data_IF_194450236149
#
_entry.id   IF_194450236149
#
_cell.length_a   1.000
_cell.length_b   1.000
_cell.length_c   1.000
_cell.angle_alpha   90.00
_cell.angle_beta   90.00
_cell.angle_gamma   90.00
#
_symmetry.space_group_name_H-M   'P 1'
#
loop_
_entity.id
_entity.type
_entity.pdbx_description
1 polymer ?
#
# COMPACT_ATOMS: atom_id res chain seq x y z
N UNK A 1 -22.15 2.46 2.74
CA UNK A 1 -21.37 1.33 1.74
C UNK A 1 -21.92 1.98 0.25
N UNK A 2 -21.19 2.84 -0.18
CA UNK A 2 -21.40 3.22 -1.70
C UNK A 2 -21.49 1.72 -2.74
N UNK A 3 -22.47 1.09 -3.67
CA UNK A 3 -22.71 0.22 -4.04
C UNK A 3 -22.33 0.22 -5.22
N UNK A 4 -21.99 1.57 -5.81
CA UNK A 4 -21.49 2.26 -7.31
C UNK A 4 -20.81 1.64 -8.15
N UNK A 5 -20.36 0.49 -8.78
CA UNK A 5 -18.90 0.07 -9.53
C UNK A 5 -19.02 0.98 -10.37
N UNK A 6 -17.89 1.42 -9.88
CA UNK A 6 -16.85 2.69 -10.88
C UNK A 6 -16.01 2.25 -12.18
N UNK A 7 -15.43 2.48 -13.06
CA UNK A 7 -14.51 2.05 -13.88
C UNK A 7 -12.82 1.15 -13.74
N UNK A 8 -12.83 1.99 -12.37
CA UNK A 8 -11.87 1.11 -11.48
C UNK A 8 -12.18 -0.08 -10.92
N UNK A 9 -13.65 -0.02 -10.28
CA UNK A 9 -13.61 -1.21 -9.97
C UNK A 9 -13.73 -2.15 -10.42
N UNK A 10 -14.24 -2.17 -12.56
CA UNK A 10 -14.38 -2.89 -13.57
C UNK A 10 -13.24 -3.42 -13.67
N UNK A 11 -12.18 -2.96 -13.70
CA UNK A 11 -10.89 -3.03 -14.23
C UNK A 11 -9.90 -3.87 -13.12
N UNK A 12 -10.25 -3.84 -11.65
CA UNK A 12 -10.09 -4.32 -10.37
C UNK A 12 -10.38 -6.01 -10.81
N UNK A 13 -11.94 -6.23 -10.77
CA UNK A 13 -12.13 -7.15 -11.37
C UNK A 13 -12.10 -8.40 -12.39
N UNK A 14 -12.20 -7.25 -13.33
CA UNK A 14 -11.38 -7.98 -14.72
C UNK A 14 -10.03 -8.73 -14.54
N UNK A 15 -9.09 -7.56 -13.67
CA UNK A 15 -7.43 -8.13 -13.63
C UNK A 15 -6.91 -8.40 -12.84
N UNK A 16 -7.79 -8.30 -11.20
CA UNK A 16 -6.89 -8.85 -10.27
C UNK A 16 -7.42 -9.75 -9.29
N UNK A 17 -6.53 -10.80 -9.25
CA UNK A 17 -6.99 -12.08 -8.20
C UNK A 17 -6.56 -11.87 -6.72
N UNK A 18 -7.89 -11.70 -5.75
CA UNK A 18 -7.41 -10.94 -4.35
C UNK A 18 -7.49 -12.41 -3.27
N UNK A 19 -6.84 -12.66 -2.46
CA UNK A 19 -6.44 -13.03 -1.50
C UNK A 19 -7.39 -13.20 -0.51
N UNK A 20 -7.62 -14.15 -0.17
CA UNK A 20 -8.81 -14.14 1.39
C UNK A 20 -10.11 -13.75 1.16
N UNK A 21 -10.39 -14.16 -0.14
CA UNK A 21 -11.67 -12.98 -0.82
C UNK A 21 -12.74 -13.93 -1.66
N UNK A 22 -14.00 -13.80 -1.36
CA UNK A 22 -14.83 -14.74 -2.28
C UNK A 22 -14.74 -13.77 -3.09
N UNK A 23 -14.33 -15.23 -4.19
CA UNK A 23 -14.67 -13.97 -5.72
C UNK A 23 -15.72 -13.94 -6.20
N UNK A 24 -16.90 -15.03 -6.43
CA UNK A 24 -18.06 -14.44 -6.53
C UNK A 24 -18.71 -13.62 -5.95
N UNK A 25 -18.66 -12.92 -4.91
CA UNK A 25 -19.16 -11.79 -4.31
C UNK A 25 -18.64 -10.59 -4.50
N UNK A 26 -17.21 -10.56 -4.77
CA UNK A 26 -16.37 -9.76 -5.12
C UNK A 26 -16.75 -9.55 -7.18
N UNK A 27 -17.26 -9.97 -7.73
CA UNK A 27 -17.67 -10.12 -9.09
C UNK A 27 -18.98 -9.36 -8.89
N UNK A 28 -19.84 -9.55 -8.15
CA UNK A 28 -20.71 -8.53 -7.95
C UNK A 28 -20.84 -7.44 -7.01
N UNK A 29 -19.93 -7.29 -5.89
CA UNK A 29 -19.50 -5.90 -4.99
C UNK A 29 -18.32 -4.95 -5.18
N UNK A 30 -17.75 -5.93 -6.07
CA UNK A 30 -16.16 -4.76 -6.64
C UNK A 30 -15.55 -4.44 -5.20
N UNK A 31 -14.56 -3.92 -5.45
CA UNK A 31 -13.70 -3.68 -4.39
C UNK A 31 -13.56 -2.30 -3.90
N UNK A 32 -13.03 -2.32 -2.32
CA UNK A 32 -13.15 -0.89 -2.29
C UNK A 32 -11.35 -0.46 -2.02
N UNK A 33 -11.65 0.58 -3.39
CA UNK A 33 -10.63 1.10 -3.58
C UNK A 33 -9.69 1.99 -2.81
N UNK A 34 -8.74 1.69 -1.84
CA UNK A 34 -8.00 2.52 -0.88
C UNK A 34 -6.91 3.31 -1.97
N UNK A 35 -7.25 4.56 -2.20
CA UNK A 35 -6.30 5.61 -3.33
C UNK A 35 -5.31 6.39 -2.29
N UNK A 36 -5.61 6.69 -1.18
CA UNK A 36 -4.24 7.47 -0.37
C UNK A 36 -4.75 7.22 1.02
N UNK A 37 -3.48 7.91 2.12
CA UNK A 37 -4.01 7.48 3.66
C UNK A 37 -2.91 8.86 4.41
N UNK A 38 -3.37 9.33 5.42
CA UNK A 38 -2.98 10.32 6.32
C UNK A 38 -2.71 9.76 7.79
N UNK A 39 -1.89 9.44 8.34
CA UNK A 39 -2.10 9.41 9.67
C UNK A 39 -2.96 7.66 9.91
N UNK A 40 -4.12 7.91 10.52
CA UNK A 40 -5.09 6.43 11.13
C UNK A 40 -5.92 6.79 9.61
N UNK A 41 -5.81 7.28 9.22
CA UNK A 41 -7.02 6.99 7.69
C UNK A 41 -6.62 6.91 6.74
N UNK A 42 -7.37 6.34 5.93
CA UNK A 42 -7.34 6.26 4.64
C UNK A 42 -8.93 6.80 3.74
N UNK A 43 -8.39 7.43 2.42
CA UNK A 43 -10.29 7.18 1.70
C UNK A 43 -9.84 6.19 0.49
N UNK A 44 -11.11 6.18 0.14
CA UNK A 44 -11.51 5.29 -1.17
C UNK A 44 -11.61 6.42 -2.45
N UNK A 45 -11.30 5.62 -3.54
CA UNK A 45 -11.62 6.31 -5.00
C UNK A 45 -12.73 7.53 -4.74
N UNK A 46 -13.96 6.83 -4.41
CA UNK A 46 -15.07 7.90 -4.16
C UNK A 46 -15.00 9.15 -2.61
N UNK A 47 -13.71 9.38 -2.30
CA UNK A 47 -13.26 10.60 -1.28
C UNK A 47 -13.77 10.14 -0.08
N UNK A 48 -14.38 8.96 0.50
CA UNK A 48 -15.03 8.67 1.22
C UNK A 48 -14.12 8.00 2.27
N UNK A 49 -13.84 8.50 4.07
CA UNK A 49 -12.51 8.23 4.81
C UNK A 49 -13.10 7.11 5.91
N UNK A 50 -12.17 6.57 6.13
CA UNK A 50 -12.56 5.52 7.10
C UNK A 50 -11.34 5.47 8.11
N UNK A 51 -11.70 5.13 8.94
CA UNK A 51 -10.48 4.76 10.18
C UNK A 51 -9.67 3.33 9.87
N UNK A 52 -8.53 3.49 9.47
CA UNK A 52 -7.77 2.04 9.46
C UNK A 52 -7.08 1.30 10.76
N UNK A 53 -8.25 0.94 11.06
CA UNK A 53 -7.97 0.35 12.59
C UNK A 53 -6.60 -1.28 12.34
N UNK A 54 -6.25 -1.49 11.29
CA UNK A 54 -5.21 -2.64 11.01
C UNK A 54 -3.86 -2.33 10.50
N UNK A 55 -3.66 -0.71 10.68
CA UNK A 55 -2.26 -0.36 10.30
C UNK A 55 -1.57 -1.06 9.39
N UNK A 56 -2.60 -1.47 7.80
CA UNK A 56 -2.01 -1.73 6.57
C UNK A 56 -1.89 -3.43 6.75
N UNK A 57 -2.42 -4.05 7.43
CA UNK A 57 -1.86 -5.44 7.87
C UNK A 57 -0.53 -5.34 8.83
N UNK A 58 -0.71 -4.52 9.71
CA UNK A 58 0.32 -4.43 10.71
C UNK A 58 1.92 -4.42 10.45
N UNK A 59 1.78 -3.31 9.01
CA UNK A 59 2.58 -2.43 8.29
C UNK A 59 3.16 -1.63 8.49
N UNK A 60 2.10 -0.28 9.03
CA UNK A 60 1.90 0.54 8.57
C UNK A 60 1.69 1.44 10.18
N UNK A 61 2.79 0.95 11.58
CA UNK A 61 3.03 1.02 12.92
C UNK A 61 2.98 2.91 13.01
N UNK A 62 3.54 3.88 12.27
CA UNK A 62 3.71 4.99 12.25
C UNK A 62 2.71 5.91 12.03
N UNK A 63 2.33 5.53 10.99
CA UNK A 63 1.14 6.12 10.43
C UNK A 63 1.08 6.24 8.94
N UNK A 64 0.27 6.30 8.64
CA UNK A 64 0.14 6.64 6.41
C UNK A 64 0.84 7.98 5.98
N UNK A 65 1.62 7.66 5.00
CA UNK A 65 2.29 8.97 4.82
C UNK A 65 3.07 9.56 5.77
N UNK A 66 3.63 9.01 6.28
CA UNK A 66 5.40 9.45 7.30
C UNK A 66 5.68 10.30 6.16
N UNK A 67 6.25 11.27 6.54
CA UNK A 67 6.98 12.03 5.72
C UNK A 67 8.84 11.46 5.80
N UNK A 68 9.06 11.33 7.04
CA UNK A 68 10.07 10.69 7.36
C UNK A 68 10.77 9.75 6.48
N UNK A 69 9.73 8.75 6.43
CA UNK A 69 10.16 7.61 5.96
C UNK A 69 10.38 7.54 4.39
N UNK A 70 9.47 8.70 3.59
CA UNK A 70 9.29 8.44 2.31
C UNK A 70 10.45 9.31 1.89
N UNK A 71 11.18 10.09 2.62
CA UNK A 71 12.44 10.93 2.44
C UNK A 71 12.99 9.95 2.33
N UNK A 72 13.33 9.63 3.60
CA UNK A 72 14.58 8.30 3.82
C UNK A 72 14.89 7.34 2.77
N UNK A 73 13.76 6.94 2.54
CA UNK A 73 13.57 5.60 1.20
C UNK A 73 13.91 6.45 -0.28
N UNK A 74 13.35 7.63 -0.51
CA UNK A 74 13.63 8.60 -2.13
C UNK A 74 15.09 8.80 -1.56
N UNK A 75 15.68 9.09 -0.78
CA UNK A 75 17.22 9.80 -0.50
C UNK A 75 17.98 8.05 -0.64
N UNK A 76 17.99 7.25 -0.25
CA UNK A 76 18.15 5.80 -0.22
C UNK A 76 17.95 5.01 -1.58
N UNK A 77 17.31 5.71 -2.47
CA UNK A 77 16.81 5.20 -3.94
C UNK A 77 17.75 5.91 -5.16
N UNK A 78 17.73 7.44 -4.47
CA UNK A 78 18.64 7.92 -5.29
C UNK A 78 20.05 7.82 -5.09
N UNK A 79 20.55 7.10 -4.11
CA UNK A 79 22.12 6.66 -3.93
C UNK A 79 22.29 5.34 -4.26
N UNK A 80 21.30 4.41 -3.61
CA UNK A 80 21.52 3.12 -3.79
C UNK A 80 20.13 2.57 -4.22
N UNK A 81 19.61 2.07 -4.93
CA UNK A 81 18.51 1.74 -4.84
C UNK A 81 18.67 -0.57 -4.03
N UNK A 82 19.91 -0.35 -4.57
CA UNK A 82 20.58 -2.01 -4.40
C UNK A 82 21.50 -2.83 -4.32
N UNK A 83 22.37 -3.00 -3.65
CA UNK A 83 23.20 -3.95 -3.90
C UNK A 83 23.65 -5.37 -3.08
N UNK A 84 24.11 -6.76 -3.85
CA UNK A 84 23.84 -7.63 -3.17
C UNK A 84 25.20 -7.55 -2.01
N UNK A 85 25.26 -8.36 -1.39
CA UNK A 85 26.04 -8.65 0.08
C UNK A 85 27.20 -9.76 -0.06
N UNK A 86 27.11 -10.68 -1.56
CA UNK A 86 28.09 -11.67 -1.73
C UNK A 86 29.79 -10.82 -2.06
N UNK A 87 30.33 -11.47 -1.94
CA UNK A 87 31.91 -11.72 -2.10
C UNK A 87 32.43 -10.44 -1.49
N UNK A 88 31.84 -10.16 0.12
CA UNK A 88 32.82 -9.29 0.43
C UNK A 88 32.61 -8.17 0.18
N UNK A 89 31.23 -7.51 -0.06
CA UNK A 89 30.23 -6.73 -0.19
C UNK A 89 29.26 -5.99 0.68
N UNK A 90 29.18 -5.08 1.02
CA UNK A 90 28.43 -4.10 1.52
C UNK A 90 27.71 -3.26 1.68
N UNK A 91 26.67 -2.85 2.20
CA UNK A 91 26.48 -1.50 2.10
C UNK A 91 25.56 -0.71 3.14
N UNK A 92 26.20 0.49 2.98
CA UNK A 92 25.90 1.53 4.76
C UNK A 92 25.05 1.43 5.25
N UNK A 93 23.72 0.80 4.37
CA UNK A 93 22.44 0.58 5.92
C UNK A 93 22.69 -0.54 6.55
N UNK A 94 22.89 -1.60 5.56
CA UNK A 94 23.46 -2.90 6.57
C UNK A 94 24.02 -2.80 7.76
N UNK A 95 25.14 -1.80 7.42
CA UNK A 95 26.13 -1.65 8.54
C UNK A 95 25.91 -1.03 9.48
N UNK A 96 24.63 -0.11 9.06
CA UNK A 96 24.05 0.82 10.37
C UNK A 96 23.16 0.45 11.37
N UNK A 97 22.87 -0.36 10.60
CA UNK A 97 21.66 -1.64 11.41
C UNK A 97 21.83 -1.78 12.59
#
# INVERSE_FOLDING_TARGET
MNTRITDIHKKDIAHALHPYTNLAAHEEQGPLVITRGEGVYVWDDQNNRYLEGLAGLWCVSLGFSEERLAKAAADQFAALPYSHTFAHRSTEPVIAL
#
